data_IF_422314963741
#
_entry.id   IF_422314963741
#
_cell.length_a   1.000
_cell.length_b   1.000
_cell.length_c   1.000
_cell.angle_alpha   90.00
_cell.angle_beta   90.00
_cell.angle_gamma   90.00
#
_symmetry.space_group_name_H-M   'P 1'
#
loop_
_entity.id
_entity.type
_entity.pdbx_description
1 polymer ?
#
# COMPACT_ATOMS: atom_id res chain seq x y z
N UNK A 1 -17.66 5.01 -18.29
CA UNK A 1 -18.28 4.27 -17.09
C UNK A 1 -16.91 3.55 -16.13
N UNK A 2 -16.96 3.89 -14.78
CA UNK A 2 -15.99 3.35 -13.78
C UNK A 2 -16.01 1.85 -14.06
N UNK A 3 -14.74 1.30 -14.07
CA UNK A 3 -14.78 -0.08 -14.08
C UNK A 3 -15.15 -0.54 -12.79
N UNK A 4 -16.15 -1.79 -12.70
CA UNK A 4 -16.42 -2.19 -11.66
C UNK A 4 -15.24 -2.58 -10.51
N UNK A 5 -14.11 -1.97 -10.13
CA UNK A 5 -13.44 -2.42 -9.10
C UNK A 5 -14.01 -3.44 -8.06
N UNK A 6 -13.11 -4.31 -8.01
CA UNK A 6 -13.57 -5.65 -6.61
C UNK A 6 -13.33 -4.47 -5.33
N UNK A 7 -14.24 -4.62 -4.25
CA UNK A 7 -13.96 -3.84 -2.69
C UNK A 7 -12.69 -4.63 -2.00
N UNK A 8 -12.47 -4.14 -1.28
CA UNK A 8 -11.71 -4.55 -0.49
C UNK A 8 -11.83 -5.97 0.00
N UNK A 9 -12.91 -5.97 0.61
CA UNK A 9 -13.23 -7.52 0.79
C UNK A 9 -13.15 -8.28 -0.20
N UNK A 10 -13.07 -8.38 -1.20
CA UNK A 10 -13.35 -9.44 -2.49
C UNK A 10 -11.71 -9.21 -2.73
N UNK A 11 -11.28 -8.21 -2.62
CA UNK A 11 -9.61 -8.82 -2.87
C UNK A 11 -8.92 -9.14 -1.76
N UNK A 12 -9.42 -9.27 -0.69
CA UNK A 12 -8.65 -9.44 0.91
C UNK A 12 -8.90 -11.08 0.72
N UNK A 13 -10.26 -11.37 0.30
CA UNK A 13 -10.44 -13.17 0.33
C UNK A 13 -10.24 -13.59 -0.39
N UNK A 14 -9.91 -13.01 -1.77
CA UNK A 14 -9.36 -13.60 -2.59
C UNK A 14 -8.17 -13.97 -2.57
N UNK A 15 -6.96 -13.03 -2.22
CA UNK A 15 -5.80 -13.22 -1.79
C UNK A 15 -5.00 -14.21 -0.76
N UNK A 16 -5.67 -13.75 0.44
CA UNK A 16 -5.73 -14.93 1.28
C UNK A 16 -5.96 -16.42 1.22
N UNK A 17 -5.36 -17.25 1.94
CA UNK A 17 -6.25 -18.64 1.89
C UNK A 17 -7.43 -18.93 2.65
N UNK A 18 -8.06 -19.23 2.40
CA UNK A 18 -9.31 -19.91 3.20
C UNK A 18 -10.13 -18.25 3.03
N UNK A 19 -10.02 -17.24 2.56
CA UNK A 19 -10.13 -16.31 2.84
C UNK A 19 -10.02 -15.82 3.70
N UNK A 20 -9.18 -16.23 4.95
CA UNK A 20 -8.88 -15.44 6.39
C UNK A 20 -7.82 -14.75 6.79
N UNK A 21 -7.75 -14.12 7.47
CA UNK A 21 -6.78 -12.43 7.45
C UNK A 21 -7.17 -12.02 9.15
N UNK A 22 -5.99 -11.49 9.38
CA UNK A 22 -6.51 -10.90 11.03
C UNK A 22 -6.26 -10.04 10.45
N UNK A 23 -7.09 -8.76 10.54
CA UNK A 23 -7.02 -7.07 10.51
C UNK A 23 -6.02 -6.37 11.81
N UNK A 24 -4.94 -5.81 10.96
CA UNK A 24 -4.45 -4.96 11.99
C UNK A 24 -4.45 -3.37 12.24
N UNK A 25 -5.44 -3.19 11.30
CA UNK A 25 -5.80 -1.61 10.99
C UNK A 25 -6.94 -1.66 10.06
N UNK A 26 -8.05 -0.82 10.82
CA UNK A 26 -9.46 -1.14 9.66
C UNK A 26 -9.84 0.25 9.05
N UNK A 27 -9.68 0.83 10.19
CA UNK A 27 -9.98 2.91 10.01
C UNK A 27 -8.86 3.57 8.91
N UNK A 28 -9.62 4.62 8.61
CA UNK A 28 -8.71 5.72 7.56
C UNK A 28 -8.81 5.36 6.21
N UNK A 29 -7.85 6.07 5.08
CA UNK A 29 -7.60 5.88 3.77
C UNK A 29 -6.76 4.65 3.45
N UNK A 30 -6.05 3.92 4.62
CA UNK A 30 -5.45 3.04 4.54
C UNK A 30 -5.65 2.22 5.94
N UNK A 31 -5.21 0.72 5.35
CA UNK A 31 -5.86 -0.89 6.21
C UNK A 31 -4.70 -1.56 6.44
N UNK A 32 -4.91 -2.47 6.83
CA UNK A 32 -3.38 -3.64 7.01
C UNK A 32 -4.00 -5.18 7.72
N UNK A 33 -3.36 -5.72 6.76
CA UNK A 33 -4.05 -7.58 7.70
C UNK A 33 -2.62 -8.11 7.57
N UNK A 34 -3.06 -9.16 8.22
CA UNK A 34 -1.94 -10.49 8.20
C UNK A 34 -2.55 -11.47 8.25
N UNK A 35 -1.82 -12.78 7.20
CA UNK A 35 -2.57 -13.75 7.20
C UNK A 35 -1.83 -14.64 5.98
N UNK A 36 -2.22 -16.06 5.80
CA UNK A 36 -1.10 -16.75 5.16
C UNK A 36 -2.05 -16.08 3.43
N UNK A 37 -0.73 -16.39 2.28
CA UNK A 37 -1.07 -16.68 1.26
C UNK A 37 -0.32 -18.00 0.72
N UNK A 38 -1.01 -18.58 0.07
CA UNK A 38 -0.25 -19.92 -0.78
C UNK A 38 0.57 -20.80 0.75
N UNK A 39 0.54 -20.48 1.58
CA UNK A 39 0.95 -21.32 2.40
C UNK A 39 2.04 -20.33 3.26
N UNK A 40 2.28 -19.05 2.78
CA UNK A 40 3.44 -18.38 3.65
C UNK A 40 2.64 -17.09 4.29
N UNK A 41 3.10 -16.61 5.49
CA UNK A 41 3.16 -15.52 5.91
C UNK A 41 3.09 -14.65 5.17
N UNK A 42 2.32 -13.28 5.34
CA UNK A 42 1.95 -12.19 4.67
C UNK A 42 1.49 -11.07 4.93
N UNK A 43 1.98 -9.83 5.05
CA UNK A 43 1.58 -8.52 5.50
C UNK A 43 1.07 -8.27 4.11
N UNK A 44 -0.81 -6.90 4.51
CA UNK A 44 -0.96 -6.34 3.53
C UNK A 44 -1.13 -5.49 4.04
N UNK A 45 -1.05 -4.44 3.01
CA UNK A 45 -1.46 -2.65 3.31
C UNK A 45 -2.28 -2.54 1.80
N UNK A 46 -3.62 -2.14 2.30
CA UNK A 46 -4.43 -1.55 1.52
C UNK A 46 -4.82 0.10 1.00
N UNK A 47 -5.02 0.69 0.05
CA UNK A 47 -4.86 1.75 0.07
C UNK A 47 -6.17 1.83 -0.90
N UNK A 48 -7.06 2.79 -0.09
CA UNK A 48 -9.20 2.46 -0.57
C UNK A 48 -9.23 3.23 -1.64
N UNK A 49 -8.89 4.24 -1.94
CA UNK A 49 -8.91 5.12 -3.43
C UNK A 49 -9.06 6.66 -2.43
N UNK A 50 -9.56 6.97 -1.25
CA UNK A 50 -9.21 8.42 -0.85
C UNK A 50 -8.03 9.16 -0.15
N UNK A 51 -7.84 10.27 -0.33
CA UNK A 51 -6.51 10.88 0.09
C UNK A 51 -5.95 10.14 1.59
N UNK A 52 -4.66 10.14 1.94
CA UNK A 52 -4.24 9.88 2.27
C UNK A 52 -3.34 10.85 3.65
N UNK A 53 -3.93 10.66 5.10
CA UNK A 53 -3.15 11.36 6.14
C UNK A 53 -1.91 10.80 6.97
N UNK A 54 -1.61 11.60 7.56
CA UNK A 54 -0.36 11.30 8.64
C UNK A 54 -0.71 10.10 9.31
N UNK A 55 -1.54 9.94 9.72
CA UNK A 55 -2.35 8.73 10.93
C UNK A 55 -1.82 7.50 9.81
N UNK A 56 -2.94 6.87 8.30
CA UNK A 56 -2.45 6.50 7.50
C UNK A 56 -0.84 5.90 7.01
N UNK A 57 -0.18 6.98 7.07
CA UNK A 57 1.20 6.64 6.79
C UNK A 57 1.78 6.02 7.78
N UNK A 58 1.91 6.55 8.97
CA UNK A 58 2.21 5.87 10.21
C UNK A 58 1.79 4.23 10.17
N UNK A 59 0.37 3.61 9.74
CA UNK A 59 0.26 2.71 9.30
C UNK A 59 1.33 1.59 8.90
N UNK A 60 1.49 2.51 7.56
CA UNK A 60 2.17 1.57 6.47
C UNK A 60 3.13 1.08 7.34
N UNK A 61 3.73 2.76 7.86
CA UNK A 61 5.29 2.23 8.47
C UNK A 61 5.70 1.38 9.52
N UNK A 62 4.67 1.33 10.27
CA UNK A 62 4.52 -0.12 11.41
C UNK A 62 4.53 -1.07 10.67
N UNK A 63 3.52 -1.19 9.84
CA UNK A 63 3.91 -2.83 9.07
C UNK A 63 5.09 -2.76 8.72
N UNK A 64 5.76 -2.09 8.06
CA UNK A 64 7.10 -2.52 7.30
C UNK A 64 7.73 -2.85 8.46
N UNK A 65 7.90 -2.41 9.42
CA UNK A 65 8.64 -2.47 10.97
C UNK A 65 8.21 -3.95 11.13
N UNK A 66 7.27 -4.49 10.97
CA UNK A 66 6.56 -5.89 11.73
C UNK A 66 6.78 -6.77 10.83
N UNK A 67 7.18 -6.40 9.34
CA UNK A 67 7.66 -7.58 8.20
C UNK A 67 8.77 -7.72 8.36
N UNK A 68 9.81 -6.56 8.46
CA UNK A 68 11.03 -6.85 8.85
C UNK A 68 11.38 -7.69 10.12
N UNK A 69 10.48 -7.36 10.99
CA UNK A 69 10.66 -7.98 12.31
C UNK A 69 10.86 -9.60 12.26
N UNK A 70 9.50 -9.88 11.30
CA UNK A 70 9.07 -11.55 11.26
C UNK A 70 10.13 -12.01 10.36
N UNK A 71 10.13 -11.42 9.08
CA UNK A 71 10.34 -11.82 7.86
C UNK A 71 9.58 -12.60 7.03
N UNK A 72 8.32 -11.42 7.00
CA UNK A 72 7.51 -12.39 6.28
C UNK A 72 7.61 -10.73 4.92
N UNK A 73 7.15 -11.21 3.75
CA UNK A 73 6.70 -10.46 2.64
C UNK A 73 5.62 -9.47 3.16
N UNK A 74 5.50 -8.39 2.31
CA UNK A 74 4.69 -7.11 2.56
C UNK A 74 4.29 -6.74 0.83
N UNK A 75 2.77 -7.07 1.00
CA UNK A 75 2.16 -6.46 -0.35
C UNK A 75 1.27 -5.16 -0.69
N UNK A 76 1.21 -4.11 -0.72
CA UNK A 76 0.33 -3.14 -0.82
C UNK A 76 -0.29 -3.01 -2.08
N UNK A 77 -1.25 -2.97 -1.82
CA UNK A 77 -2.57 -2.48 -2.61
C UNK A 77 -2.25 -1.04 -3.02
N UNK A 78 -2.12 -0.61 -4.40
CA UNK A 78 -2.16 1.20 -4.66
C UNK A 78 -3.15 1.54 -5.03
N UNK A 79 -4.27 2.33 -4.56
CA UNK A 79 -5.17 2.92 -5.00
C UNK A 79 -5.31 4.43 -4.27
N UNK A 80 -4.57 5.60 -4.55
CA UNK A 80 -5.12 6.87 -3.85
C UNK A 80 -4.78 7.96 -4.46
N UNK A 81 -5.71 8.59 -4.72
CA UNK A 81 -5.50 10.39 -5.38
C UNK A 81 -4.46 10.98 -5.34
N UNK A 82 -3.61 10.67 -3.30
CA UNK A 82 -2.69 11.44 -2.82
C UNK A 82 -2.48 11.70 -1.47
N UNK A 83 -1.30 12.67 -1.00
CA UNK A 83 -2.12 13.06 0.36
C UNK A 83 -3.12 14.23 0.54
N UNK A 84 -3.44 14.40 1.73
CA UNK A 84 -4.79 15.09 2.16
C UNK A 84 -3.79 16.50 2.12
N UNK A 85 -4.61 17.47 1.48
CA UNK A 85 -4.14 19.23 1.43
C UNK A 85 -3.78 19.83 2.72
N UNK A 86 -4.87 19.20 3.91
CA UNK A 86 -4.13 19.46 5.16
C UNK A 86 -3.07 18.95 5.58
N UNK A 87 -2.48 18.80 5.79
CA UNK A 87 -1.41 17.94 6.08
C UNK A 87 -0.18 18.45 6.81
N UNK A 88 -0.17 19.59 5.70
CA UNK A 88 0.96 20.53 5.95
C UNK A 88 2.79 19.67 6.14
N UNK A 89 3.48 20.45 6.34
CA UNK A 89 5.27 20.18 7.27
C UNK A 89 4.82 18.32 7.54
N UNK A 90 3.72 17.92 8.19
CA UNK A 90 3.94 16.40 9.30
C UNK A 90 3.86 15.83 8.01
N UNK A 91 2.60 15.88 6.80
CA UNK A 91 2.31 15.05 6.18
C UNK A 91 3.42 14.55 4.87
N UNK A 92 4.25 16.11 4.62
CA UNK A 92 5.44 15.80 3.96
C UNK A 92 6.49 15.19 4.87
N UNK A 93 6.65 15.48 6.08
CA UNK A 93 7.99 14.77 7.10
C UNK A 93 7.12 13.26 7.28
N UNK A 94 5.98 12.69 7.05
CA UNK A 94 5.34 11.16 6.89
C UNK A 94 5.62 10.98 6.09
N UNK A 95 5.69 11.17 4.82
CA UNK A 95 5.54 10.59 3.19
C UNK A 95 7.30 10.51 3.12
N UNK A 96 8.15 11.56 3.71
CA UNK A 96 9.99 11.08 3.49
C UNK A 96 10.02 10.15 4.23
N UNK A 97 9.12 9.64 5.52
CA UNK A 97 9.55 9.01 6.68
C UNK A 97 9.07 7.44 5.91
N UNK A 98 8.42 7.49 5.15
CA UNK A 98 7.63 6.09 4.90
C UNK A 98 8.66 5.26 3.48
N UNK A 99 8.65 6.97 2.40
CA UNK A 99 9.89 6.48 0.95
C UNK A 99 11.58 5.86 2.19
N UNK A 100 11.90 6.79 2.97
CA UNK A 100 12.83 5.83 3.88
C UNK A 100 12.54 4.46 4.47
N UNK A 101 11.54 4.01 5.09
CA UNK A 101 11.22 3.05 5.16
C UNK A 101 11.37 2.18 4.90
N UNK A 102 10.55 2.26 3.67
CA UNK A 102 10.55 1.44 1.90
C UNK A 102 12.07 1.06 1.66
N UNK A 103 13.09 2.00 1.42
CA UNK A 103 13.73 1.70 1.03
C UNK A 103 15.00 1.06 2.42
N UNK A 104 14.59 1.21 3.25
CA UNK A 104 15.48 0.77 4.77
C UNK A 104 15.26 -1.29 4.68
N UNK A 105 14.11 -1.71 4.16
CA UNK A 105 13.65 -2.74 4.27
C UNK A 105 13.48 -3.57 3.03
N UNK A 106 14.17 -2.67 1.84
CA UNK A 106 14.30 -2.95 0.81
C UNK A 106 15.89 -4.11 0.69
N UNK A 107 15.72 -5.14 0.65
CA UNK A 107 16.73 -6.60 0.23
C UNK A 107 16.36 -7.21 1.51
N UNK A 108 15.55 -6.69 2.61
CA UNK A 108 15.23 -7.71 4.24
C UNK A 108 14.25 -8.40 3.66
N UNK A 109 13.04 -7.85 3.09
CA UNK A 109 11.68 -8.78 3.18
C UNK A 109 11.37 -8.68 1.59
N UNK A 110 11.02 -9.67 0.51
CA UNK A 110 10.01 -9.03 -0.60
C UNK A 110 8.83 -7.97 -0.33
N UNK A 111 9.07 -7.25 -0.83
CA UNK A 111 7.85 -6.61 -1.09
C UNK A 111 7.37 -5.92 -2.45
N UNK A 112 5.98 -6.56 -2.51
CA UNK A 112 5.35 -6.03 -3.33
C UNK A 112 4.17 -5.23 -3.30
N UNK A 113 4.40 -4.66 -5.17
CA UNK A 113 3.27 -3.56 -5.34
C UNK A 113 2.69 -3.84 -6.15
N UNK A 114 0.62 -3.72 -6.06
CA UNK A 114 -0.30 -3.73 -6.90
C UNK A 114 -1.12 -2.39 -6.63
N UNK A 115 -1.00 -2.02 -8.39
CA UNK A 115 -1.18 -0.88 -8.41
C UNK A 115 -3.06 -1.26 -9.27
N UNK A 116 -4.10 -0.96 -8.46
CA UNK A 116 -5.75 -1.32 -8.41
C UNK A 116 -5.84 -0.02 -9.13
N UNK A 117 -5.64 0.96 -8.92
CA UNK A 117 -6.25 2.18 -9.23
C UNK A 117 -5.84 3.59 -9.53
N UNK A 118 -5.48 4.78 -9.27
CA UNK A 118 -4.79 5.47 -9.45
C UNK A 118 -3.03 5.43 -8.40
N UNK A 119 -2.18 5.57 -8.60
CA UNK A 119 -0.74 5.77 -7.98
C UNK A 119 -0.50 6.63 -8.53
N UNK A 120 -0.11 7.95 -7.90
CA UNK A 120 0.47 9.61 -8.11
C UNK A 120 1.57 10.01 -7.11
N UNK A 121 2.20 10.37 -7.68
CA UNK A 121 3.57 11.32 -6.77
C UNK A 121 4.49 10.11 -5.95
N UNK A 122 4.33 10.60 -4.84
CA UNK A 122 5.48 9.68 -4.21
C UNK A 122 4.62 8.04 -4.04
N UNK A 123 3.82 8.11 -3.60
CA UNK A 123 2.78 6.45 -3.90
C UNK A 123 3.98 5.60 -5.42
N UNK A 124 3.64 6.76 -6.51
CA UNK A 124 4.60 6.02 -7.50
C UNK A 124 5.68 5.56 -7.79
N UNK A 125 6.77 6.67 -6.81
CA UNK A 125 7.98 5.80 -6.79
C UNK A 125 8.22 5.00 -5.74
N UNK A 126 6.98 4.99 -4.63
CA UNK A 126 7.18 3.64 -3.90
C UNK A 126 6.91 2.84 -4.36
N UNK A 127 5.91 2.44 -4.93
CA UNK A 127 5.30 1.09 -5.62
C UNK A 127 6.68 0.59 -6.85
N UNK A 128 7.24 1.69 -7.74
CA UNK A 128 8.55 1.58 -8.75
C UNK A 128 9.75 0.70 -7.68
N UNK A 129 9.62 1.44 -6.28
CA UNK A 129 10.93 0.91 -5.82
C UNK A 129 10.38 -0.43 -4.94
N UNK A 130 9.58 -1.13 -4.89
CA UNK A 130 8.92 -3.08 -4.65
C UNK A 130 10.03 -3.95 -6.13
N UNK A 131 10.13 -4.79 -5.36
CA UNK A 131 10.82 -5.91 -6.00
C UNK A 131 10.44 -6.27 -7.32
N UNK A 132 9.01 -5.97 -7.15
CA UNK A 132 7.56 -7.07 -8.18
C UNK A 132 6.76 -5.43 -7.95
N UNK A 133 6.24 -5.04 -9.49
CA UNK A 133 5.18 -4.01 -9.04
C UNK A 133 4.45 -4.96 -10.57
N UNK A 134 2.71 -5.17 -9.68
CA UNK A 134 1.67 -5.49 -10.53
C UNK A 134 0.82 -4.19 -10.77
N UNK A 135 0.31 -4.16 -11.85
CA UNK A 135 -0.72 -3.27 -12.72
C UNK A 135 -2.11 -3.89 -12.92
N UNK A 136 -2.94 -3.25 -12.20
CA UNK A 136 -4.36 -3.39 -13.16
C UNK A 136 -4.49 -2.97 -14.83
N UNK A 137 -5.36 -3.42 -15.64
CA UNK A 137 -5.18 -3.43 -17.21
C UNK A 137 -5.45 -2.02 -17.04
N UNK A 138 -6.38 -1.27 -15.99
CA UNK A 138 -6.85 0.28 -16.23
C UNK A 138 -6.25 1.19 -14.96
N UNK A 139 -5.25 0.70 -14.38
CA UNK A 139 -4.83 1.00 -13.61
C UNK A 139 -3.65 2.29 -14.01
N UNK A 140 -3.59 3.48 -13.30
CA UNK A 140 -2.67 4.26 -13.56
C UNK A 140 -1.55 4.48 -12.36
N UNK A 141 -0.26 4.73 -13.26
CA UNK A 141 1.05 5.60 -12.38
C UNK A 141 1.58 6.00 -12.71
N UNK A 142 1.96 7.72 -12.35
CA UNK A 142 2.93 8.61 -13.21
C UNK A 142 2.56 9.36 -11.80
N UNK A 143 3.83 10.25 -12.18
CA UNK A 143 4.94 11.14 -10.95
C UNK A 143 4.17 12.34 -10.76
N UNK A 144 3.93 12.84 -12.10
CA UNK A 144 2.94 14.28 -11.73
C UNK A 144 1.78 13.86 -12.96
N UNK A 145 0.87 15.00 -12.69
CA UNK A 145 -0.46 14.85 -13.11
C UNK A 145 -0.48 15.00 -15.12
N UNK A 146 -0.77 14.38 -15.73
CA UNK A 146 -0.24 14.06 -17.28
C UNK A 146 -1.06 15.73 -17.90
N UNK A 147 -2.12 16.52 -16.92
CA UNK A 147 -2.05 17.45 -17.81
C UNK A 147 -1.52 18.92 -17.08
N UNK A 148 -0.35 18.89 -16.63
CA UNK A 148 0.62 19.95 -16.21
C UNK A 148 1.61 20.42 -16.61
#
# INVERSE_FOLDING_TARGET
MAANKPSKATILAAFFDDGAYSPLFTDGAVSAAYGSANGQSVYVVFEDGTPVGVQDIEKNIRVLEMAAETGAPVVTFYDSTGAKLEGGLDLLNATARLTAEIARVSGVVPQIAVVTGTCAGTNAINAASADLCIMAEDAELFLNAPFN
#
